data_IF_214351222433
#
_entry.id   IF_214351222433
#
_cell.length_a   1.000
_cell.length_b   1.000
_cell.length_c   1.000
_cell.angle_alpha   90.00
_cell.angle_beta   90.00
_cell.angle_gamma   90.00
#
_symmetry.space_group_name_H-M   'P 1'
#
loop_
_entity.id
_entity.type
_entity.pdbx_description
1 polymer ?
#
# COMPACT_ATOMS: atom_id res chain seq x y z
N UNK A 1 -5.86 9.65 -8.48
CA UNK A 1 -6.33 10.93 -7.20
C UNK A 1 -6.97 11.61 -8.24
N UNK A 2 -7.86 12.65 -7.14
CA UNK A 2 -8.42 14.22 -8.18
C UNK A 2 -7.24 14.94 -7.54
N UNK A 3 -6.55 15.69 -8.23
CA UNK A 3 -5.32 16.71 -7.85
C UNK A 3 -6.01 18.11 -8.60
N UNK A 4 -5.90 18.80 -7.48
CA UNK A 4 -6.46 20.82 -7.99
C UNK A 4 -7.37 20.39 -9.23
N UNK A 5 -8.59 19.80 -8.87
CA UNK A 5 -9.56 19.25 -9.61
C UNK A 5 -9.45 18.84 -10.96
N UNK A 6 -8.49 18.19 -11.39
CA UNK A 6 -8.60 17.09 -12.29
C UNK A 6 -7.98 15.70 -12.17
N UNK A 7 -8.62 14.75 -13.22
CA UNK A 7 -7.78 13.45 -12.57
C UNK A 7 -7.01 13.16 -12.88
N UNK A 8 -5.46 12.55 -11.79
CA UNK A 8 -4.54 12.48 -11.97
C UNK A 8 -3.83 10.94 -11.78
N UNK A 9 -2.89 10.29 -12.31
CA UNK A 9 -2.26 8.99 -11.67
C UNK A 9 -0.91 10.15 -11.23
N UNK A 10 -0.63 9.08 -10.26
CA UNK A 10 0.48 9.45 -8.95
C UNK A 10 1.04 8.12 -8.23
N UNK A 11 2.42 8.01 -7.95
CA UNK A 11 2.92 7.28 -7.20
C UNK A 11 2.65 7.64 -5.69
N UNK A 12 1.98 7.04 -4.73
CA UNK A 12 2.21 7.39 -2.90
C UNK A 12 3.24 6.60 -2.84
N UNK A 13 4.41 7.16 -2.47
CA UNK A 13 6.10 6.74 -1.80
C UNK A 13 5.65 6.84 0.02
N UNK A 14 5.07 5.12 0.47
CA UNK A 14 5.45 5.63 1.46
C UNK A 14 6.52 4.13 2.42
N UNK A 15 7.55 4.50 1.40
CA UNK A 15 9.05 3.99 1.62
C UNK A 15 9.82 4.64 2.39
N UNK A 16 9.72 5.81 2.82
CA UNK A 16 10.91 6.79 3.38
C UNK A 16 12.22 6.39 3.30
N UNK A 17 12.29 6.08 1.92
CA UNK A 17 13.60 6.29 1.23
C UNK A 17 14.49 7.68 1.25
N UNK A 18 13.16 8.41 0.79
CA UNK A 18 13.94 9.54 -0.38
C UNK A 18 12.80 10.87 0.49
N UNK A 19 12.13 10.80 1.68
CA UNK A 19 11.34 11.19 2.03
C UNK A 19 11.10 10.77 3.64
N UNK A 20 11.05 11.84 4.72
CA UNK A 20 10.71 11.63 6.24
C UNK A 20 9.32 11.12 6.48
N UNK A 21 8.63 11.55 5.04
CA UNK A 21 6.75 11.33 5.63
C UNK A 21 6.60 10.55 4.52
N UNK A 22 5.01 10.05 4.30
CA UNK A 22 4.49 9.31 2.77
C UNK A 22 4.55 10.90 1.84
N UNK A 23 4.72 10.50 1.05
CA UNK A 23 4.83 11.91 -0.26
C UNK A 23 3.86 10.99 -1.40
N UNK A 24 3.83 12.21 -2.32
CA UNK A 24 2.98 11.65 -3.75
C UNK A 24 4.17 11.63 -4.98
N UNK A 25 4.53 11.48 -5.78
CA UNK A 25 5.36 11.67 -6.65
C UNK A 25 5.00 11.63 -7.88
N UNK A 26 5.23 11.66 -8.76
CA UNK A 26 5.21 11.75 -10.22
C UNK A 26 5.71 10.36 -10.53
N UNK A 27 5.06 9.61 -11.17
CA UNK A 27 5.34 8.43 -11.70
C UNK A 27 6.59 8.60 -12.83
N UNK A 28 6.29 9.28 -13.73
CA UNK A 28 7.50 9.35 -14.74
C UNK A 28 9.25 9.85 -14.18
N UNK A 29 9.34 10.38 -12.94
CA UNK A 29 10.26 10.86 -12.67
C UNK A 29 10.76 9.73 -11.08
N UNK A 30 10.34 9.00 -11.22
CA UNK A 30 10.48 7.69 -10.09
C UNK A 30 10.44 6.31 -10.68
N UNK A 31 12.05 5.50 -10.22
CA UNK A 31 12.66 4.41 -10.66
C UNK A 31 11.74 3.53 -9.45
N UNK A 32 11.15 2.21 -9.62
CA UNK A 32 10.94 1.11 -8.81
C UNK A 32 12.37 -0.07 -9.21
N UNK A 33 13.31 -0.03 -7.90
CA UNK A 33 14.34 -0.75 -7.75
C UNK A 33 13.85 -2.65 -7.40
N UNK A 34 14.03 -3.32 -7.96
CA UNK A 34 13.83 -4.67 -8.32
C UNK A 34 14.76 -5.08 -7.94
N UNK A 35 15.40 -5.55 -6.53
CA UNK A 35 16.68 -6.16 -6.48
C UNK A 35 17.13 -7.06 -6.46
N UNK A 36 18.41 -8.03 -6.76
CA UNK A 36 18.73 -9.15 -6.16
C UNK A 36 17.62 -10.42 -4.80
N UNK A 37 17.66 -9.63 -4.17
CA UNK A 37 16.30 -9.77 -2.85
C UNK A 37 15.26 -10.52 -4.20
N UNK A 38 14.92 -10.03 -4.71
CA UNK A 38 13.53 -10.49 -5.59
C UNK A 38 13.66 -11.51 -5.91
N UNK A 39 15.17 -12.08 -6.81
CA UNK A 39 15.19 -13.34 -7.46
C UNK A 39 15.20 -14.91 -6.53
N UNK A 40 14.95 -15.19 -7.28
CA UNK A 40 13.57 -16.88 -6.84
C UNK A 40 13.44 -17.91 -7.75
N UNK A 41 13.90 -19.25 -7.72
CA UNK A 41 13.41 -19.89 -8.56
C UNK A 41 11.92 -20.49 -8.82
N UNK A 42 11.69 -20.88 -9.88
CA UNK A 42 10.34 -21.05 -9.77
C UNK A 42 10.06 -23.09 -9.67
N UNK A 43 10.14 -23.08 -7.69
CA UNK A 43 9.95 -24.66 -7.34
C UNK A 43 9.48 -24.28 -6.09
N UNK A 44 10.08 -25.44 -5.53
CA UNK A 44 9.20 -25.09 -3.96
C UNK A 44 7.76 -25.86 -3.83
N UNK A 45 7.33 -25.34 -2.46
CA UNK A 45 5.73 -25.41 -2.65
C UNK A 45 5.00 -24.84 -3.49
N UNK A 46 5.24 -23.46 -2.79
CA UNK A 46 4.25 -22.63 -3.59
C UNK A 46 4.20 -22.38 -5.27
N UNK A 47 5.62 -21.84 -5.62
CA UNK A 47 6.14 -21.51 -7.05
C UNK A 47 6.04 -22.95 -8.01
N UNK A 48 5.98 -24.16 -7.75
CA UNK A 48 5.26 -25.19 -8.52
C UNK A 48 4.27 -25.75 -8.77
N UNK A 49 3.26 -25.24 -7.86
CA UNK A 49 1.86 -24.92 -8.67
C UNK A 49 1.64 -24.49 -10.06
N UNK A 50 1.02 -25.20 -11.18
CA UNK A 50 0.65 -24.82 -12.04
C UNK A 50 0.27 -23.61 -12.62
N UNK A 51 -0.48 -22.74 -11.75
CA UNK A 51 -0.80 -21.33 -12.09
C UNK A 51 -0.05 -21.08 -12.32
N UNK A 52 1.52 -20.75 -12.40
CA UNK A 52 2.55 -20.12 -12.55
C UNK A 52 2.99 -20.72 -13.65
N UNK A 53 2.65 -21.10 -14.09
CA UNK A 53 3.70 -21.82 -15.45
C UNK A 53 3.21 -20.64 -16.55
N UNK A 54 2.31 -19.79 -16.66
CA UNK A 54 2.37 -18.81 -17.65
C UNK A 54 3.94 -17.79 -17.10
N UNK A 55 4.29 -18.08 -16.09
CA UNK A 55 5.47 -17.19 -15.67
C UNK A 55 6.50 -17.70 -16.26
N UNK A 56 6.52 -18.55 -17.07
CA UNK A 56 7.81 -19.89 -17.54
C UNK A 56 7.77 -21.01 -16.98
N UNK A 57 8.77 -21.98 -17.39
CA UNK A 57 8.90 -23.49 -17.14
C UNK A 57 9.12 -23.61 -15.93
N UNK A 58 9.08 -24.30 -14.95
CA UNK A 58 9.66 -25.07 -13.56
C UNK A 58 11.02 -24.83 -13.81
N UNK A 59 11.66 -24.02 -12.39
CA UNK A 59 13.30 -23.97 -12.16
C UNK A 59 13.73 -22.83 -13.28
N UNK A 60 12.58 -22.10 -13.81
CA UNK A 60 13.14 -20.65 -14.13
C UNK A 60 13.68 -19.79 -13.28
N UNK A 61 14.67 -18.95 -13.49
CA UNK A 61 14.91 -17.80 -12.51
C UNK A 61 13.57 -16.43 -12.78
N UNK A 62 13.42 -15.92 -11.69
CA UNK A 62 12.34 -14.99 -11.74
C UNK A 62 13.04 -14.20 -10.69
N UNK A 63 12.35 -12.72 -11.14
CA UNK A 63 12.22 -11.80 -9.87
C UNK A 63 11.07 -10.93 -9.42
N UNK A 64 10.67 -11.75 -8.26
CA UNK A 64 9.00 -11.76 -7.86
C UNK A 64 9.32 -10.80 -6.35
N UNK A 65 8.19 -9.93 -6.53
CA UNK A 65 7.69 -8.61 -5.61
C UNK A 65 6.58 -9.92 -5.02
N UNK A 66 6.28 -10.24 -3.98
CA UNK A 66 5.22 -11.02 -3.62
C UNK A 66 4.11 -10.09 -2.91
N UNK A 67 3.06 -10.85 -3.04
CA UNK A 67 1.65 -10.20 -2.64
C UNK A 67 1.89 -9.33 -1.43
N UNK A 68 2.47 -10.22 -0.10
CA UNK A 68 2.63 -9.97 0.85
C UNK A 68 3.89 -9.00 1.01
N UNK A 69 4.09 -7.96 1.55
CA UNK A 69 5.04 -7.40 2.20
C UNK A 69 6.43 -8.12 2.21
N UNK A 70 7.34 -7.80 1.89
CA UNK A 70 8.36 -8.36 2.84
C UNK A 70 9.48 -7.15 2.47
N UNK A 71 10.56 -6.91 3.62
CA UNK A 71 11.70 -6.40 4.03
C UNK A 71 12.62 -6.03 2.79
N UNK A 72 12.74 -4.91 2.60
CA UNK A 72 13.37 -4.34 1.54
C UNK A 72 13.73 -4.80 -0.12
N UNK A 73 12.10 -5.12 -0.28
CA UNK A 73 11.28 -5.18 -1.65
C UNK A 73 10.97 -3.92 -1.69
N UNK A 74 10.71 -3.32 -2.77
CA UNK A 74 9.39 -2.45 -2.91
C UNK A 74 8.48 -3.29 -3.54
N UNK A 75 7.29 -2.42 -3.08
CA UNK A 75 5.52 -3.32 -3.01
C UNK A 75 4.75 -2.65 -3.49
N UNK A 76 4.87 -2.49 -4.84
CA UNK A 76 3.47 -1.96 -5.34
C UNK A 76 2.06 -2.29 -5.31
N UNK A 77 1.23 -1.55 -5.48
CA UNK A 77 0.17 -1.69 -5.62
C UNK A 77 -1.07 -0.77 -6.45
N UNK A 78 -2.53 -0.75 -6.23
CA UNK A 78 -2.81 -0.28 -6.86
C UNK A 78 -3.98 0.47 -5.82
N UNK A 79 -4.05 1.88 -5.70
CA UNK A 79 -5.10 2.32 -4.94
C UNK A 79 -5.88 3.51 -5.72
N UNK A 80 -7.37 3.39 -5.25
CA UNK A 80 -8.55 4.91 -5.52
C UNK A 80 -8.65 5.87 -4.51
N UNK A 81 -8.22 5.34 -3.09
CA UNK A 81 -8.39 5.87 -2.05
C UNK A 81 -8.72 7.37 -1.58
N UNK A 82 -7.56 7.83 -2.06
CA UNK A 82 -7.91 9.50 -2.66
C UNK A 82 -8.12 10.05 -3.71
N UNK A 83 -8.77 9.02 -4.79
CA UNK A 83 -9.93 9.87 -5.50
C UNK A 83 -10.96 10.59 -4.87
N UNK A 84 -11.70 11.60 -5.49
CA UNK A 84 -12.84 12.10 -4.37
C UNK A 84 -13.97 11.25 -5.24
N UNK A 85 -14.72 10.58 -4.10
CA UNK A 85 -15.90 9.93 -3.85
C UNK A 85 -16.97 10.56 -4.11
N UNK A 86 -17.49 11.78 -4.33
CA UNK A 86 -18.57 12.93 -4.88
C UNK A 86 -18.50 13.11 -6.76
N UNK A 87 -16.71 13.18 -6.57
CA UNK A 87 -16.87 13.55 -7.87
C UNK A 87 -16.49 12.54 -8.77
N UNK A 88 -16.41 10.95 -8.34
CA UNK A 88 -16.05 10.12 -9.14
C UNK A 88 -16.62 8.94 -8.60
N UNK A 89 -18.16 8.88 -8.08
CA UNK A 89 -18.84 8.10 -7.44
C UNK A 89 -18.46 6.09 -8.07
N UNK A 90 -18.23 6.10 -9.25
CA UNK A 90 -17.81 4.68 -10.01
C UNK A 90 -16.52 4.43 -9.49
N UNK A 91 -15.77 5.74 -8.83
CA UNK A 91 -14.43 4.84 -9.01
C UNK A 91 -13.23 4.93 -10.34
N UNK A 92 -12.68 4.39 -10.52
CA UNK A 92 -12.03 4.81 -11.83
C UNK A 92 -11.33 3.10 -12.77
N UNK A 93 -11.18 3.39 -13.78
CA UNK A 93 -10.20 2.33 -14.37
C UNK A 93 -8.85 2.76 -14.97
N UNK A 94 -7.83 2.32 -14.50
CA UNK A 94 -6.86 2.26 -14.78
C UNK A 94 -6.34 1.66 -15.63
N UNK A 95 -5.34 2.06 -16.34
CA UNK A 95 -4.94 0.92 -17.77
C UNK A 95 -3.02 1.17 -17.68
N UNK A 96 -2.76 -0.24 -17.48
CA UNK A 96 -1.57 -0.72 -17.78
C UNK A 96 -1.00 -0.88 -19.25
N UNK A 97 -0.25 0.08 -20.25
CA UNK A 97 0.38 -0.41 -21.44
C UNK A 97 1.53 -0.97 -21.19
N UNK A 98 1.98 -2.05 -21.82
CA UNK A 98 3.49 -1.98 -21.97
C UNK A 98 4.24 -1.65 -23.27
N UNK A 99 5.35 -0.98 -22.32
CA UNK A 99 6.28 -0.17 -23.30
C UNK A 99 7.78 -0.98 -23.87
N UNK A 100 8.57 -1.36 -23.14
CA UNK A 100 9.63 -2.00 -23.60
C UNK A 100 9.82 -2.78 -21.73
N UNK A 101 10.86 -3.63 -22.44
CA UNK A 101 11.32 -5.15 -21.60
C UNK A 101 12.65 -5.31 -22.13
N UNK A 102 13.52 -5.85 -21.32
CA UNK A 102 14.61 -6.39 -21.61
C UNK A 102 14.56 -7.56 -22.81
N UNK A 103 15.21 -7.64 -23.98
CA UNK A 103 15.31 -9.12 -24.65
C UNK A 103 14.44 -9.92 -24.13
N UNK A 104 13.60 -10.73 -24.71
CA UNK A 104 12.69 -12.13 -24.08
C UNK A 104 12.33 -11.54 -22.66
N UNK A 105 12.33 -10.78 -22.04
CA UNK A 105 12.22 -10.62 -20.91
C UNK A 105 10.28 -10.21 -20.92
N UNK A 106 9.75 -11.02 -19.88
CA UNK A 106 8.10 -10.64 -19.57
C UNK A 106 8.22 -10.16 -17.98
N UNK A 107 7.24 -9.22 -18.01
CA UNK A 107 6.55 -8.95 -16.37
C UNK A 107 4.93 -9.60 -16.51
N UNK A 108 4.54 -9.49 -15.21
CA UNK A 108 3.47 -9.85 -14.64
C UNK A 108 2.99 -9.22 -13.62
N UNK A 109 2.02 -8.48 -13.31
CA UNK A 109 1.04 -8.59 -12.10
C UNK A 109 0.20 -8.59 -11.49
N UNK A 110 -0.66 -9.71 -10.36
CA UNK A 110 -1.21 -10.80 -10.50
C UNK A 110 -1.44 -10.65 -8.65
N UNK A 111 -2.82 -11.08 -8.43
CA UNK A 111 -3.04 -11.25 -7.06
C UNK A 111 -3.26 -12.93 -6.83
N UNK A 112 -2.44 -13.53 -5.79
CA UNK A 112 -2.46 -14.47 -5.10
C UNK A 112 -3.83 -15.23 -4.02
N UNK A 113 -4.22 -16.13 -4.21
CA UNK A 113 -4.59 -16.74 -3.16
C UNK A 113 -4.31 -18.43 -2.65
N UNK A 114 -3.91 -19.05 -1.51
CA UNK A 114 -3.82 -20.03 -1.07
C UNK A 114 -2.51 -20.76 -1.88
N UNK A 115 -1.51 -20.12 -2.17
CA UNK A 115 -0.26 -20.58 -3.11
C UNK A 115 -0.56 -20.72 -4.20
N UNK A 116 -1.67 -19.69 -4.95
CA UNK A 116 -1.82 -20.25 -6.65
C UNK A 116 -2.09 -18.75 -6.91
N UNK A 117 -1.75 -18.25 -8.22
CA UNK A 117 -2.24 -17.04 -8.63
C UNK A 117 -4.17 -16.90 -8.59
N UNK A 118 -4.16 -16.06 -8.34
CA UNK A 118 -5.35 -15.86 -8.56
C UNK A 118 -6.12 -15.38 -9.33
N UNK A 119 -5.89 -13.90 -9.52
CA UNK A 119 -6.06 -13.03 -10.74
C UNK A 119 -5.08 -12.24 -11.31
N UNK A 120 -4.82 -12.60 -12.75
CA UNK A 120 -3.65 -12.00 -13.45
C UNK A 120 -4.38 -10.70 -14.33
N UNK A 121 -3.94 -9.38 -13.38
CA UNK A 121 -4.96 -8.56 -13.69
C UNK A 121 -4.13 -7.19 -15.11
N UNK A 122 -2.49 -7.48 -15.17
CA UNK A 122 -1.55 -7.48 -16.63
C UNK A 122 -0.24 -7.82 -16.45
N UNK A 123 0.03 -8.06 -17.68
CA UNK A 123 1.15 -8.77 -18.09
C UNK A 123 1.83 -7.94 -19.56
N UNK A 124 2.95 -8.29 -19.98
CA UNK A 124 3.59 -7.77 -21.20
C UNK A 124 2.75 -7.96 -21.99
N UNK A 125 2.19 -8.43 -22.31
CA UNK A 125 1.40 -9.59 -23.21
C UNK A 125 0.71 -7.98 -24.24
N UNK A 126 -0.36 -7.49 -23.51
CA UNK A 126 -1.11 -5.99 -24.24
C UNK A 126 -1.13 -5.30 -22.80
N UNK A 127 -1.99 -4.69 -23.46
CA UNK A 127 -2.84 -3.15 -22.27
C UNK A 127 -3.82 -4.13 -21.76
N UNK A 128 -4.02 -3.64 -20.24
CA UNK A 128 -4.68 -3.82 -19.59
C UNK A 128 -5.33 -2.75 -18.55
N UNK A 129 -6.99 -2.96 -18.47
CA UNK A 129 -7.82 -2.41 -18.22
C UNK A 129 -7.94 -3.13 -16.50
N UNK A 130 -7.63 -2.00 -15.24
CA UNK A 130 -7.95 -2.79 -14.14
C UNK A 130 -9.00 -1.57 -13.32
N UNK A 131 -9.91 -2.48 -13.26
CA UNK A 131 -11.08 -1.94 -12.28
C UNK A 131 -10.10 -1.27 -11.00
N UNK A 132 -10.78 -0.28 -10.43
CA UNK A 132 -10.36 0.57 -9.46
C UNK A 132 -11.75 1.53 -8.74
N UNK A 133 -12.77 0.21 -8.05
CA UNK A 133 -13.54 1.46 -7.10
C UNK A 133 -12.89 1.91 -6.21
N UNK A 134 -14.41 3.22 -5.87
CA UNK A 134 -14.01 3.92 -5.19
C UNK A 134 -13.18 3.63 -3.79
N UNK A 135 -12.43 4.19 -3.53
CA UNK A 135 -11.93 3.53 -1.96
C UNK A 135 -10.78 1.67 -2.06
N UNK A 136 -10.53 1.71 -3.27
CA UNK A 136 -9.87 0.29 -3.62
C UNK A 136 -8.23 0.76 -2.93
N UNK A 137 -8.11 -0.72 -2.45
CA UNK A 137 -6.34 -0.50 -1.47
C UNK A 137 -5.92 -1.79 -1.83
N UNK A 138 -4.73 -2.14 -2.87
CA UNK A 138 -4.66 -3.62 -3.42
C UNK A 138 -3.61 -3.37 -3.62
N UNK A 139 -2.29 -4.31 -3.08
CA UNK A 139 -1.02 -4.92 -3.64
C UNK A 139 -1.19 -5.87 -4.47
N UNK A 140 -0.34 -6.19 -5.16
CA UNK A 140 -0.06 -7.14 -6.16
C UNK A 140 0.83 -7.52 -6.22
N UNK A 141 1.07 -9.11 -6.54
CA UNK A 141 2.80 -9.37 -6.61
C UNK A 141 3.49 -8.98 -8.46
N UNK A 142 3.86 -9.17 -8.28
CA UNK A 142 4.47 -8.87 -9.52
C UNK A 142 6.12 -9.85 -9.89
N UNK A 143 5.93 -10.50 -11.18
CA UNK A 143 7.06 -11.28 -11.32
C UNK A 143 7.74 -10.71 -12.69
N UNK A 144 9.26 -10.57 -13.21
CA UNK A 144 9.86 -10.64 -13.97
C UNK A 144 10.69 -11.79 -14.26
N UNK A 145 11.03 -12.12 -15.70
CA UNK A 145 11.39 -12.70 -16.19
C UNK A 145 13.11 -12.96 -16.32
N UNK A 146 13.12 -11.68 -16.87
CA UNK A 146 15.17 -10.86 -16.88
C UNK A 146 15.38 -9.80 -16.06
N UNK A 147 16.70 -9.94 -15.64
CA UNK A 147 16.85 -8.54 -15.10
C UNK A 147 16.98 -7.31 -16.58
N UNK A 148 16.92 -6.05 -16.04
CA UNK A 148 17.26 -4.99 -17.21
C UNK A 148 16.43 -4.03 -16.56
N UNK A 149 15.59 -3.11 -17.37
CA UNK A 149 14.61 -2.05 -17.44
C UNK A 149 13.61 -2.59 -18.01
N UNK A 150 12.35 -2.07 -17.47
CA UNK A 150 10.94 -2.24 -18.03
C UNK A 150 10.04 -1.02 -17.63
N UNK A 151 9.36 -0.84 -19.06
CA UNK A 151 8.30 0.59 -18.77
C UNK A 151 7.34 0.22 -19.43
N UNK A 152 6.20 0.38 -18.68
CA UNK A 152 4.91 0.56 -18.86
C UNK A 152 4.19 1.96 -18.41
N UNK A 153 3.71 2.13 -19.79
CA UNK A 153 2.37 3.50 -19.47
C UNK A 153 1.11 3.33 -18.44
N UNK A 154 1.03 4.10 -17.69
CA UNK A 154 0.18 4.05 -16.86
C UNK A 154 -1.08 4.86 -17.18
N UNK A 155 -1.98 5.11 -17.61
CA UNK A 155 -3.44 5.68 -17.59
C UNK A 155 -4.61 5.73 -16.91
N UNK A 156 -5.34 6.56 -16.54
CA UNK A 156 -6.36 6.18 -15.70
C UNK A 156 -7.62 7.08 -16.25
N UNK A 157 -8.82 6.21 -16.57
CA UNK A 157 -9.94 7.30 -16.89
C UNK A 157 -11.44 6.93 -16.11
N UNK A 158 -11.79 7.86 -15.74
CA UNK A 158 -13.03 7.85 -14.58
C UNK A 158 -14.51 8.58 -15.33
N UNK A 159 -15.53 8.18 -14.88
CA UNK A 159 -16.71 8.99 -14.86
C UNK A 159 -17.52 10.14 -13.77
N UNK A 160 -16.91 11.18 -14.36
CA UNK A 160 -17.05 12.20 -13.61
C UNK A 160 -18.87 13.14 -13.41
N UNK A 161 -18.95 13.29 -12.14
CA UNK A 161 -20.59 13.56 -11.71
C UNK A 161 -20.26 15.27 -12.10
N UNK A 162 -21.16 15.75 -12.65
CA UNK A 162 -21.67 16.98 -13.20
C UNK A 162 -22.72 17.66 -12.26
N UNK A 163 -22.58 18.88 -11.42
CA UNK A 163 -23.78 19.40 -11.47
C UNK A 163 -24.39 18.66 -10.50
N UNK A 164 -23.98 17.69 -9.81
CA UNK A 164 -24.73 16.69 -8.36
C UNK A 164 -26.31 15.95 -8.85
N UNK A 165 -26.05 16.23 -10.19
CA UNK A 165 -26.68 15.23 -11.48
C UNK A 165 -26.35 14.37 -11.68
N UNK A 166 -26.67 12.60 -11.24
CA UNK A 166 -26.03 11.12 -11.04
C UNK A 166 -25.99 11.11 -13.28
N UNK A 167 -26.18 11.66 -13.80
CA UNK A 167 -26.36 11.89 -15.57
C UNK A 167 -25.83 12.96 -16.26
N UNK A 168 -25.26 13.72 -16.00
CA UNK A 168 -24.63 14.97 -17.01
C UNK A 168 -22.99 14.81 -17.21
N UNK A 169 -22.00 13.24 -16.47
CA UNK A 169 -21.05 13.42 -16.03
C UNK A 169 -20.08 12.72 -17.60
N UNK A 170 -19.05 13.85 -17.86
CA UNK A 170 -18.38 13.25 -18.96
C UNK A 170 -17.05 11.96 -18.27
N UNK A 171 -17.13 11.38 -19.31
CA UNK A 171 -15.36 10.43 -19.17
C UNK A 171 -14.61 11.49 -18.98
N UNK A 172 -13.47 11.16 -18.03
CA UNK A 172 -12.33 12.15 -17.81
C UNK A 172 -11.43 10.91 -18.14
N UNK A 173 -9.81 11.65 -18.64
CA UNK A 173 -9.11 10.58 -18.84
C UNK A 173 -7.41 11.15 -18.05
N UNK A 174 -7.04 10.77 -17.27
CA UNK A 174 -5.35 11.09 -16.93
C UNK A 174 -4.67 11.31 -17.56
N UNK A 175 -3.57 12.56 -17.93
CA UNK A 175 -2.29 12.60 -18.68
C UNK A 175 -1.74 10.81 -17.97
N UNK A 176 -1.40 10.12 -19.13
CA UNK A 176 -0.11 8.71 -19.11
C UNK A 176 0.78 9.68 -18.22
N UNK A 177 1.46 8.23 -18.01
CA UNK A 177 2.90 8.58 -17.11
C UNK A 177 3.41 7.52 -17.10
N UNK A 178 4.83 7.23 -17.40
CA UNK A 178 5.74 5.99 -17.58
C UNK A 178 6.18 5.65 -16.33
N UNK A 179 5.68 4.38 -15.67
CA UNK A 179 6.34 3.79 -14.41
C UNK A 179 7.68 2.89 -15.60
N UNK A 180 8.74 2.76 -14.71
CA UNK A 180 9.78 2.31 -14.84
C UNK A 180 10.16 1.11 -13.36
N UNK A 181 10.85 0.19 -13.84
CA UNK A 181 10.82 -0.75 -13.05
C UNK A 181 12.26 -1.18 -13.92
N UNK A 182 13.61 -0.91 -12.02
CA UNK A 182 14.91 -1.73 -13.00
C UNK A 182 15.04 -3.00 -12.00
N UNK A 183 15.37 -4.19 -12.87
CA UNK A 183 15.49 -5.14 -12.52
C UNK A 183 16.36 -5.49 -12.24
N UNK A 184 17.61 -6.17 -11.08
CA UNK A 184 18.45 -6.62 -10.74
C UNK A 184 19.73 -6.02 -11.39
N UNK A 185 19.78 -4.87 -11.49
CA UNK A 185 20.64 -3.61 -12.13
C UNK A 185 22.21 -3.95 -11.71
N UNK A 186 22.92 -4.51 -13.20
CA UNK A 186 24.46 -5.06 -13.06
C UNK A 186 25.05 -3.66 -12.41
N UNK A 187 25.90 -3.27 -11.27
CA UNK A 187 26.67 -2.32 -11.89
C UNK A 187 27.52 -1.90 -12.59
N UNK A 188 27.76 -1.01 -13.25
CA UNK A 188 28.68 -0.61 -14.60
C UNK A 188 28.22 -0.73 -16.29
N UNK A 189 27.01 -1.34 -16.37
CA UNK A 189 25.46 -1.49 -17.73
C UNK A 189 25.60 0.46 -17.58
N UNK A 190 25.81 0.21 -18.84
CA UNK A 190 25.22 1.19 -19.63
C UNK A 190 24.17 1.08 -20.40
N UNK A 191 22.73 1.00 -19.54
CA UNK A 191 21.65 0.86 -19.84
C UNK A 191 21.16 2.09 -20.46
N UNK A 192 21.21 2.34 -22.07
CA UNK A 192 21.34 3.97 -22.72
C UNK A 192 20.37 4.34 -22.23
N UNK A 193 20.05 5.80 -22.53
CA UNK A 193 19.33 6.80 -22.57
C UNK A 193 18.00 7.23 -21.93
N UNK A 194 18.56 6.92 -20.45
CA UNK A 194 17.18 7.51 -19.61
C UNK A 194 17.98 9.05 -19.47
N UNK A 195 17.09 9.88 -20.22
CA UNK A 195 17.29 11.33 -19.99
C UNK A 195 17.40 12.05 -18.49
N UNK A 196 18.33 11.89 -17.80
CA UNK A 196 18.10 12.69 -16.62
C UNK A 196 17.67 14.11 -17.13
N UNK A 197 16.56 14.56 -16.17
CA UNK A 197 16.24 15.97 -16.00
C UNK A 197 17.32 16.56 -15.70
N UNK A 198 17.72 17.79 -15.99
CA UNK A 198 18.56 18.63 -15.85
C UNK A 198 19.19 18.82 -13.68
N UNK A 199 19.73 17.89 -13.48
CA UNK A 199 20.20 18.31 -11.91
C UNK A 199 20.59 19.58 -11.83
N UNK A 200 19.88 20.89 -11.55
CA UNK A 200 20.54 21.99 -11.40
C UNK A 200 21.34 21.92 -10.14
N UNK A 201 22.36 21.95 -10.23
CA UNK A 201 23.48 21.86 -9.27
C UNK A 201 23.48 23.39 -8.35
N UNK A 202 23.25 23.39 -7.39
CA UNK A 202 23.74 24.44 -7.15
C UNK A 202 24.76 25.03 -7.03
N UNK A 203 24.80 26.52 -7.38
CA UNK A 203 25.49 27.58 -8.06
C UNK A 203 26.47 27.80 -6.99
N UNK A 204 27.91 27.33 -7.33
CA UNK A 204 28.90 28.04 -6.52
C UNK A 204 29.40 28.89 -6.65
N UNK A 205 29.24 30.03 -5.73
CA UNK A 205 29.60 31.61 -5.63
C UNK A 205 31.14 31.62 -5.84
N UNK A 206 31.09 32.98 -6.67
CA UNK A 206 32.54 33.68 -6.75
C UNK A 206 32.85 35.30 -6.37
N UNK A 207 33.84 35.32 -5.58
CA UNK A 207 33.34 36.64 -4.43
C UNK A 207 34.01 36.61 -3.68
N UNK A 208 36.07 37.08 -4.07
CA UNK A 208 36.95 37.30 -3.58
C UNK A 208 36.36 38.71 -2.32
N UNK A 209 36.97 38.25 -1.38
CA UNK A 209 37.66 39.50 -0.43
C UNK A 209 38.40 40.54 -1.08
N UNK A 210 37.97 42.07 -0.63
CA UNK A 210 39.58 42.83 -0.43
C UNK A 210 39.55 42.79 1.38
N UNK A 211 40.73 42.53 1.69
CA UNK A 211 40.95 43.62 2.91
C UNK A 211 40.71 45.32 3.30
N UNK A 212 39.92 44.97 4.66
CA UNK A 212 40.57 45.98 5.41
C UNK A 212 40.73 45.63 6.69
N UNK A 213 42.00 46.26 7.56
CA UNK A 213 42.29 45.73 8.52
C UNK A 213 41.60 46.41 9.87
N UNK A 214 41.36 46.02 11.31
CA UNK A 214 40.48 46.77 12.06
C UNK A 214 40.95 47.89 13.37
N UNK A 215 39.77 48.52 14.03
CA UNK A 215 40.61 49.28 14.80
C UNK A 215 39.39 48.47 16.24
N UNK A 216 40.37 48.13 16.67
CA UNK A 216 40.31 47.77 18.79
C UNK A 216 38.98 48.67 19.58
N UNK A 217 38.75 47.64 20.20
CA UNK A 217 37.42 47.24 21.14
C UNK A 217 37.67 48.66 22.22
N UNK A 218 36.46 48.92 22.90
CA UNK A 218 36.64 48.75 24.14
C UNK A 218 34.98 47.76 24.70
N UNK A 219 34.78 46.87 24.86
CA UNK A 219 34.64 46.75 27.12
C UNK A 219 33.41 47.28 27.35
N UNK A 220 32.33 46.35 27.40
CA UNK A 220 31.56 46.34 28.74
C UNK A 220 31.51 44.78 29.52
N UNK A 221 31.54 44.55 30.42
CA UNK A 221 30.74 43.36 30.93
C UNK A 221 29.89 43.73 31.48
N UNK A 222 29.17 42.76 32.36
CA UNK A 222 27.73 41.59 32.28
C UNK A 222 26.51 42.20 33.07
N UNK A 223 25.39 42.03 32.57
CA UNK A 223 24.21 42.14 33.71
C UNK A 223 23.40 40.65 33.03
N UNK A 224 23.09 39.70 33.81
CA UNK A 224 21.92 39.00 34.31
C UNK A 224 22.22 38.92 35.43
N UNK A 225 21.09 38.89 37.05
CA UNK A 225 19.56 38.03 36.42
C UNK A 225 18.61 39.00 36.84
N UNK A 226 17.48 38.24 36.55
CA UNK A 226 15.99 38.35 37.37
C UNK A 226 14.96 36.72 36.82
N UNK A 227 14.68 36.06 37.38
CA UNK A 227 13.58 34.84 38.15
C UNK A 227 13.41 35.18 39.42
N UNK A 228 11.94 35.63 40.09
CA UNK A 228 11.33 34.44 39.99
C UNK A 228 10.01 34.47 40.05
N UNK A 229 9.28 33.62 40.14
CA UNK A 229 7.79 33.19 40.81
C UNK A 229 7.10 31.86 40.22
N UNK A 230 7.05 31.26 41.53
CA UNK A 230 6.26 29.66 41.45
C UNK A 230 4.89 30.05 41.98
N UNK A 231 3.55 29.73 41.31
CA UNK A 231 2.79 29.09 42.17
C UNK A 231 2.06 27.88 41.74
N UNK A 232 2.32 26.68 42.89
CA UNK A 232 1.72 25.79 43.22
C UNK A 232 0.05 25.88 43.23
N UNK A 233 -0.90 25.10 42.77
CA UNK A 233 -1.84 24.55 43.57
C UNK A 233 -2.38 23.34 43.16
N UNK A 234 -1.83 22.41 43.68
CA UNK A 234 -2.53 20.82 44.48
C UNK A 234 -4.07 21.10 45.14
N UNK A 235 -5.29 20.96 44.67
CA UNK A 235 -6.34 20.38 45.48
C UNK A 235 -6.80 19.09 44.87
N UNK A 236 -6.82 18.13 45.00
CA UNK A 236 -7.52 17.31 45.22
C UNK A 236 -8.58 17.04 46.27
N UNK A 237 -9.86 16.65 45.29
CA UNK A 237 -11.25 16.86 46.05
C UNK A 237 -12.03 15.53 45.13
N UNK A 238 -12.05 14.24 45.55
CA UNK A 238 -12.94 13.58 45.35
C UNK A 238 -14.47 13.70 46.56
N UNK A 239 -15.37 13.18 46.45
CA UNK A 239 -16.55 12.54 47.17
C UNK A 239 -17.15 11.46 46.84
N UNK A 240 -16.87 10.53 48.02
CA UNK A 240 -17.67 9.14 47.86
C UNK A 240 -18.86 9.61 48.59
N UNK A 241 -20.59 9.42 48.58
CA UNK A 241 -20.65 8.26 48.95
C UNK A 241 -22.48 8.11 49.02
N UNK A 242 -23.43 6.68 48.58
CA UNK A 242 -24.24 6.87 49.00
C UNK A 242 -25.52 7.15 48.20
N UNK A 243 -26.84 6.13 48.62
CA UNK A 243 -27.47 5.18 48.71
C UNK A 243 -28.64 4.47 47.65
N UNK A 244 -29.06 3.36 47.45
CA UNK A 244 -29.90 3.05 47.70
C UNK A 244 -31.24 2.94 46.53
N UNK A 245 -31.92 2.02 46.09
CA UNK A 245 -32.25 0.87 46.47
C UNK A 245 -32.85 -0.58 45.46
N UNK A 246 -32.83 -1.59 45.58
CA UNK A 246 -33.44 -2.83 44.56
C UNK A 246 -34.56 -3.12 44.63
N UNK A 247 -35.22 -4.45 44.66
CA UNK A 247 -35.32 -5.59 43.84
C UNK A 247 -35.91 -6.16 42.80
N UNK A 248 -35.87 -7.16 41.97
CA UNK A 248 -36.19 -8.54 41.66
C UNK A 248 -36.01 -8.90 40.41
N UNK A 249 -35.30 -9.81 40.29
CA UNK A 249 -35.24 -11.36 40.42
C UNK A 249 -36.80 -11.82 39.24
N UNK A 250 -36.43 -12.72 38.39
CA UNK A 250 -37.34 -13.15 37.25
C UNK A 250 -36.75 -14.31 36.39
N UNK A 251 -36.18 -15.50 36.92
CA UNK A 251 -35.50 -16.23 36.39
C UNK A 251 -36.50 -17.38 34.76
N UNK A 252 -35.62 -17.91 34.17
CA UNK A 252 -36.46 -18.99 33.46
C UNK A 252 -37.15 -19.16 31.94
N UNK A 253 -36.47 -19.79 31.52
CA UNK A 253 -37.91 -20.87 30.43
C UNK A 253 -37.64 -21.16 28.58
N UNK A 254 -37.14 -21.51 28.25
CA UNK A 254 -37.22 -22.08 27.03
C UNK A 254 -38.38 -22.89 26.40
N UNK A 255 -38.45 -23.11 25.07
CA UNK A 255 -39.34 -23.92 24.50
C UNK A 255 -40.03 -23.36 23.67
N UNK A 256 -39.69 -23.29 21.91
CA UNK A 256 -40.46 -23.88 21.31
C UNK A 256 -42.16 -23.66 20.09
N UNK A 257 -41.27 -23.68 18.86
CA UNK A 257 -42.13 -23.94 18.31
C UNK A 257 -42.91 -22.84 17.11
N UNK A 258 -43.13 -22.44 16.36
CA UNK A 258 -44.51 -21.91 15.51
C UNK A 258 -43.92 -21.88 14.20
N UNK A 259 -44.40 -22.40 13.08
CA UNK A 259 -43.87 -22.40 11.53
C UNK A 259 -45.84 -20.92 11.09
N UNK A 260 -44.71 -20.64 9.91
CA UNK A 260 -45.99 -20.50 8.63
C UNK A 260 -47.12 -19.63 8.72
N UNK A 261 -46.70 -18.33 8.22
CA UNK A 261 -47.39 -18.05 6.93
C UNK A 261 -46.70 -16.68 6.15
N UNK A 262 -46.50 -16.20 5.20
CA UNK A 262 -47.05 -15.63 3.73
C UNK A 262 -48.08 -14.54 4.25
N UNK A 263 -48.05 -13.11 4.36
CA UNK A 263 -48.39 -12.52 3.20
C UNK A 263 -47.92 -10.73 2.90
N UNK A 264 -48.10 -10.59 1.53
CA UNK A 264 -47.56 -9.35 0.65
C UNK A 264 -48.47 -8.38 1.44
N UNK A 265 -47.20 -7.02 1.72
CA UNK A 265 -47.62 -5.99 2.27
C UNK A 265 -47.59 -4.81 1.79
N UNK A 266 -47.35 -4.36 0.42
CA UNK A 266 -46.97 -2.91 0.38
C UNK A 266 -47.20 -1.20 1.36
N UNK A 267 -46.49 0.01 1.53
CA UNK A 267 -47.17 0.82 2.01
C UNK A 267 -45.72 1.64 2.73
N UNK A 268 -45.71 2.45 2.12
CA UNK A 268 -44.39 3.67 2.39
C UNK A 268 -44.89 4.48 4.03
N UNK A 269 -43.62 4.82 4.75
CA UNK A 269 -43.40 5.79 5.11
C UNK A 269 -41.88 6.03 5.43
N UNK A 270 -41.17 6.97 4.94
CA UNK A 270 -41.53 8.69 5.57
C UNK A 270 -40.62 9.22 6.62
N UNK A 271 -39.40 9.71 6.15
CA UNK A 271 -38.95 11.16 7.47
C UNK A 271 -37.38 10.59 8.23
N UNK A 272 -36.45 11.13 8.20
CA UNK A 272 -35.56 11.90 8.58
C UNK A 272 -34.76 11.52 9.78
N UNK A 273 -33.61 11.06 9.32
CA UNK A 273 -32.37 10.93 10.58
C UNK A 273 -30.93 11.82 9.79
N UNK A 274 -31.07 13.33 10.86
CA UNK A 274 -30.35 14.13 10.19
C UNK A 274 -28.69 13.03 10.76
N UNK A 275 -27.72 13.61 9.86
CA UNK A 275 -26.36 13.87 10.01
C UNK A 275 -25.47 14.48 10.76
N UNK A 276 -24.46 14.02 12.14
CA UNK A 276 -23.88 14.57 13.18
C UNK A 276 -22.79 14.25 13.10
N UNK A 277 -21.66 15.46 12.10
CA UNK A 277 -20.39 14.81 12.20
C UNK A 277 -19.87 14.68 13.17
N UNK A 278 -19.06 13.54 13.35
CA UNK A 278 -18.02 14.08 14.50
C UNK A 278 -16.73 13.15 13.40
N UNK A 279 -15.52 13.88 13.47
CA UNK A 279 -14.70 13.36 12.74
C UNK A 279 -13.75 12.48 14.15
N UNK A 280 -13.20 11.49 13.75
CA UNK A 280 -11.97 11.05 14.37
C UNK A 280 -11.60 9.79 13.46
N UNK A 281 -10.20 9.93 12.93
CA UNK A 281 -9.20 8.56 12.98
C UNK A 281 -9.33 8.56 11.55
N UNK A 282 -8.40 8.70 10.58
CA UNK A 282 -7.87 7.65 9.59
C UNK A 282 -6.45 6.60 10.09
N UNK A 283 -6.74 5.38 9.66
CA UNK A 283 -5.63 4.60 10.09
C UNK A 283 -4.31 5.24 9.97
N UNK A 284 -3.60 5.26 10.66
CA UNK A 284 -2.10 5.64 10.31
C UNK A 284 -1.62 4.33 10.12
N UNK A 285 -0.87 3.96 8.99
CA UNK A 285 -0.24 2.59 9.27
C UNK A 285 1.34 2.54 9.09
N UNK A 286 2.11 3.44 10.25
CA UNK A 286 3.19 3.40 10.46
C UNK A 286 3.40 2.27 11.97
N UNK A 287 3.27 1.35 10.66
CA UNK A 287 4.49 0.37 11.60
C UNK A 287 5.27 0.59 12.95
N UNK A 288 3.95 0.54 14.25
CA UNK A 288 4.94 0.31 15.55
C UNK A 288 5.19 -0.80 16.20
N UNK A 289 6.42 -1.43 15.64
CA UNK A 289 6.29 -2.67 16.09
C UNK A 289 6.52 -3.00 17.83
N UNK A 290 5.56 -3.67 18.65
CA UNK A 290 5.71 -3.64 19.72
C UNK A 290 5.99 -5.13 20.23
N UNK A 291 6.73 -5.59 20.90
CA UNK A 291 7.11 -7.13 20.81
C UNK A 291 6.27 -7.56 21.40
N UNK A 292 5.75 -8.58 20.95
CA UNK A 292 4.24 -9.69 21.45
C UNK A 292 5.20 -10.60 21.47
N UNK A 293 5.73 -11.47 22.82
CA UNK A 293 6.10 -13.01 22.93
C UNK A 293 5.55 -13.83 22.09
N UNK A 294 6.25 -15.03 21.64
CA UNK A 294 6.42 -16.22 21.26
C UNK A 294 5.16 -17.23 21.98
N UNK A 295 4.26 -17.09 21.51
CA UNK A 295 3.19 -18.84 21.64
C UNK A 295 3.42 -19.45 20.76
N UNK A 296 3.75 -20.69 20.51
CA UNK A 296 3.14 -22.01 19.94
C UNK A 296 2.45 -22.64 19.92
N UNK A 297 1.28 -22.91 18.72
CA UNK A 297 0.56 -23.80 18.84
C UNK A 297 0.93 -25.06 18.03
N UNK A 298 1.13 -26.07 18.43
CA UNK A 298 1.14 -27.25 17.98
C UNK A 298 0.03 -28.00 17.45
N UNK A 299 0.44 -28.45 15.88
CA UNK A 299 -0.36 -29.39 15.36
C UNK A 299 -0.03 -30.53 15.37
N UNK A 300 -0.54 -31.68 16.32
CA UNK A 300 -0.42 -32.95 16.34
C UNK A 300 -1.39 -33.42 14.66
N UNK A 301 0.00 -33.98 14.24
CA UNK A 301 -0.31 -35.63 13.43
C UNK A 301 -0.46 -36.64 14.27
N UNK A 302 -1.35 -37.33 13.95
CA UNK A 302 -1.84 -38.62 14.33
C UNK A 302 -1.20 -39.72 13.16
N UNK A 303 -0.05 -40.56 13.52
CA UNK A 303 -0.08 -41.48 12.23
C UNK A 303 -0.39 -42.59 12.28
N UNK A 304 -0.48 -43.55 11.27
CA UNK A 304 -0.47 -44.55 11.36
C UNK A 304 0.06 -44.85 10.24
N UNK A 305 1.12 -45.58 10.35
CA UNK A 305 1.82 -46.65 9.16
C UNK A 305 2.44 -47.72 9.45
N UNK A 306 2.68 -49.11 10.40
CA UNK A 306 3.28 -49.82 10.17
C UNK A 306 4.04 -50.52 9.50
N UNK A 307 5.59 -50.37 9.94
CA UNK A 307 6.59 -50.77 9.58
C UNK A 307 6.75 -52.39 9.65
N UNK A 308 6.24 -53.57 8.86
CA UNK A 308 6.99 -54.98 8.74
C UNK A 308 7.96 -55.06 8.32
N UNK A 309 9.46 -54.79 8.66
CA UNK A 309 10.46 -55.24 7.58
C UNK A 309 10.92 -56.65 7.83
N UNK A 310 10.87 -57.54 7.26
CA UNK A 310 11.53 -58.75 7.12
C UNK A 310 12.82 -58.73 6.27
N UNK A 311 14.06 -58.69 6.64
CA UNK A 311 14.92 -58.91 5.38
C UNK A 311 15.35 -60.22 4.80
N UNK A 312 15.84 -60.51 3.81
CA UNK A 312 16.23 -61.75 3.33
C UNK A 312 17.58 -62.38 3.95
N UNK A 313 17.64 -63.63 4.04
CA UNK A 313 18.71 -64.46 4.11
C UNK A 313 18.57 -65.57 2.76
N UNK A 314 20.20 -65.46 2.42
CA UNK A 314 20.66 -66.12 1.55
C UNK A 314 20.97 -68.06 1.50
N UNK A 315 20.06 -68.73 1.08
CA UNK A 315 21.25 -69.87 0.56
C UNK A 315 20.87 -69.89 -1.16
#
# INVERSE_FOLDING_TARGET
>A
MDLNGELTVALGDDSRQHAQESVTRTIDSTTLEVTKLAKVKREGNVLANPSYDVLGPKGTELYILPQAQQPGRVWPGFSSETLDRMKYPEGATMTLTPVSAPEGGKWFAYTENLGSIQTMYASSEKAADIPLPPGTHMHTAWAFTKPGTYTIDVTARAKQEVGGARSAGGSVTAKTQRLTFVVDRKPGGEDGDVSTPPSEKPSEAPGEQPTQEPPVEPSQEPNEPAQPGESDNDDSRKPDDKQTEAPAEGDGGDSDNGANSTSNGTGANGSNGTASNDGNSLPRTGATVLPVGLTAGALVVAGVALLVAARPRKS
#
